data_IF_442041144580
#
_entry.id   IF_442041144580
#
_cell.length_a   1.000
_cell.length_b   1.000
_cell.length_c   1.000
_cell.angle_alpha   90.00
_cell.angle_beta   90.00
_cell.angle_gamma   90.00
#
_symmetry.space_group_name_H-M   'P 1'
#
loop_
_entity.id
_entity.type
_entity.pdbx_description
1 polymer ?
#
# COMPACT_ATOMS: atom_id res chain seq x y z
N UNK A 1 4.87 -0.91 4.75
CA UNK A 1 4.04 -2.57 5.97
C UNK A 1 4.68 -1.82 7.55
N UNK A 2 5.48 -1.86 7.57
CA UNK A 2 6.26 -1.65 8.77
C UNK A 2 5.93 -2.74 9.44
N UNK A 3 5.94 -2.72 10.95
CA UNK A 3 5.75 -4.12 11.73
C UNK A 3 4.61 -4.97 11.71
N UNK A 4 3.88 -5.05 10.53
CA UNK A 4 2.97 -5.14 10.00
C UNK A 4 1.47 -5.43 11.15
N UNK A 5 1.27 -4.51 11.85
CA UNK A 5 0.29 -4.09 12.50
C UNK A 5 -1.35 -4.38 11.75
N UNK A 6 -1.20 -3.44 11.20
CA UNK A 6 -2.28 -3.06 10.07
C UNK A 6 -2.40 -4.21 8.67
N UNK A 7 -1.30 -4.70 8.81
CA UNK A 7 -1.50 -6.29 7.65
C UNK A 7 -1.65 -7.15 8.27
N UNK A 8 -2.00 -7.20 9.40
CA UNK A 8 -2.56 -8.31 10.46
C UNK A 8 -4.11 -8.05 10.38
N UNK A 9 -4.75 -6.87 10.77
CA UNK A 9 -5.62 -6.55 10.57
C UNK A 9 -6.67 -6.71 9.47
N UNK A 10 -5.57 -6.22 8.17
CA UNK A 10 -6.52 -6.32 7.29
C UNK A 10 -6.38 -8.02 6.68
N UNK A 11 -5.51 -8.89 6.79
CA UNK A 11 -5.92 -10.23 6.86
C UNK A 11 -6.73 -10.77 7.57
N UNK A 12 -6.85 -10.26 8.85
CA UNK A 12 -8.29 -10.93 9.81
C UNK A 12 -9.86 -10.68 9.06
N UNK A 13 -9.89 -9.86 7.97
CA UNK A 13 -10.99 -8.80 7.59
C UNK A 13 -11.15 -9.17 5.60
N UNK A 14 -10.03 -9.97 5.15
CA UNK A 14 -10.07 -10.14 3.91
C UNK A 14 -10.78 -11.72 3.47
N UNK A 15 -11.36 -11.84 2.64
CA UNK A 15 -11.81 -13.18 2.49
C UNK A 15 -10.58 -14.33 2.21
N UNK A 16 -10.57 -15.26 2.25
CA UNK A 16 -9.85 -16.51 1.88
C UNK A 16 -9.12 -16.73 0.74
N UNK A 17 -10.25 -16.53 -0.38
CA UNK A 17 -9.42 -15.99 -2.11
C UNK A 17 -8.74 -14.81 -2.14
N UNK A 18 -8.60 -13.81 -1.02
CA UNK A 18 -7.82 -12.45 -1.41
C UNK A 18 -6.64 -12.63 -1.25
N UNK A 19 -5.62 -11.49 -1.89
CA UNK A 19 -4.39 -11.24 -1.47
C UNK A 19 -3.58 -10.47 -1.12
N UNK A 20 -2.97 -9.57 -0.10
CA UNK A 20 -2.00 -8.55 0.39
C UNK A 20 -0.74 -8.54 -0.10
N UNK A 21 -0.93 -7.76 -0.96
CA UNK A 21 0.55 -7.06 -1.38
C UNK A 21 1.29 -5.84 -0.14
N UNK A 22 1.92 -6.23 0.52
CA UNK A 22 2.99 -5.73 1.29
C UNK A 22 4.29 -4.92 1.28
N UNK A 23 4.25 -3.32 0.52
CA UNK A 23 5.71 -2.78 0.33
C UNK A 23 6.41 -2.56 1.16
N UNK A 24 7.43 -2.63 1.77
CA UNK A 24 8.61 -2.03 2.73
C UNK A 24 9.88 -2.24 2.15
N UNK A 25 10.40 -0.45 2.42
CA UNK A 25 11.79 -0.37 1.87
C UNK A 25 12.96 -1.09 2.80
N UNK A 26 12.39 -1.10 4.39
CA UNK A 26 13.49 -1.99 5.12
C UNK A 26 13.05 -3.03 5.31
N UNK A 27 14.26 -3.89 4.87
CA UNK A 27 14.62 -5.77 4.78
C UNK A 27 14.05 -6.41 6.21
N UNK A 28 14.50 -5.68 7.43
CA UNK A 28 14.86 -6.33 8.31
C UNK A 28 13.14 -6.07 9.14
N UNK A 29 12.07 -4.85 8.85
CA UNK A 29 10.94 -5.42 9.31
C UNK A 29 10.23 -6.06 8.12
N UNK A 30 10.99 -6.36 6.87
CA UNK A 30 10.28 -7.83 5.80
C UNK A 30 10.42 -8.91 7.04
N UNK A 31 11.52 -9.20 7.08
CA UNK A 31 11.90 -10.44 7.98
C UNK A 31 11.41 -10.37 8.86
N UNK A 32 10.97 -9.26 10.06
CA UNK A 32 10.65 -9.74 11.16
C UNK A 32 9.19 -10.11 10.74
N UNK A 33 8.21 -9.13 9.76
CA UNK A 33 7.01 -9.73 9.35
C UNK A 33 6.39 -11.13 9.21
N UNK A 34 7.64 -11.74 7.76
CA UNK A 34 7.51 -13.10 7.86
C UNK A 34 7.93 -14.09 8.77
N UNK A 35 8.56 -13.60 9.68
CA UNK A 35 8.49 -14.35 11.14
C UNK A 35 7.26 -14.41 11.96
N UNK A 36 6.39 -13.41 12.01
CA UNK A 36 5.41 -13.01 13.11
C UNK A 36 4.51 -13.22 12.27
N UNK A 37 3.87 -13.40 11.16
CA UNK A 37 2.63 -13.43 10.11
C UNK A 37 2.61 -14.99 9.06
N UNK A 38 2.05 -15.66 9.51
CA UNK A 38 1.91 -16.94 9.14
C UNK A 38 0.87 -16.94 8.24
N UNK A 39 0.78 -16.26 6.65
CA UNK A 39 -0.03 -16.50 6.12
C UNK A 39 -0.13 -16.53 4.25
N UNK A 40 -1.09 -17.62 3.70
CA UNK A 40 -0.68 -17.77 2.65
C UNK A 40 -1.00 -16.96 2.05
N UNK A 41 -2.05 -15.47 1.99
CA UNK A 41 -2.30 -14.63 1.09
C UNK A 41 -1.53 -13.23 1.50
N UNK A 42 -0.52 -13.21 2.45
CA UNK A 42 0.25 -12.27 2.02
C UNK A 42 1.68 -12.48 1.40
N UNK A 43 1.53 -11.54 0.51
CA UNK A 43 2.99 -11.30 -0.55
C UNK A 43 3.89 -10.15 0.32
N UNK A 44 4.99 -10.26 0.85
CA UNK A 44 6.01 -9.50 1.45
C UNK A 44 6.38 -9.03 0.13
N UNK A 45 6.72 -7.62 -0.16
CA UNK A 45 7.87 -6.94 -1.09
C UNK A 45 8.83 -6.25 -0.56
N UNK A 46 9.70 -6.35 -0.56
CA UNK A 46 11.08 -5.00 -0.01
C UNK A 46 11.17 -4.41 -1.45
N UNK A 47 10.15 -3.62 -1.40
CA UNK A 47 10.40 -2.59 -2.60
C UNK A 47 9.57 -1.29 -1.98
N UNK A 48 10.12 -0.59 -2.86
CA UNK A 48 9.01 1.20 -2.52
C UNK A 48 7.72 0.82 -3.29
N UNK A 49 6.53 1.47 -2.58
CA UNK A 49 5.51 1.48 -3.14
C UNK A 49 5.19 2.01 -4.02
N UNK A 50 6.05 2.89 -4.57
CA UNK A 50 6.28 3.65 -6.20
C UNK A 50 6.44 2.38 -7.12
N UNK A 51 6.42 1.15 -6.67
CA UNK A 51 6.92 0.00 -7.67
C UNK A 51 6.09 -1.06 -7.91
N UNK A 52 4.72 -0.60 -7.25
CA UNK A 52 3.27 -1.04 -7.44
C UNK A 52 3.08 -1.47 -9.08
N UNK A 53 3.11 -1.44 -9.73
CA UNK A 53 3.07 -1.74 -11.27
C UNK A 53 4.08 -2.59 -11.61
N UNK A 54 5.17 -2.60 -10.97
CA UNK A 54 6.19 -3.78 -11.31
C UNK A 54 5.71 -5.10 -10.44
N UNK A 55 5.37 -5.03 -9.35
CA UNK A 55 4.91 -6.29 -8.68
C UNK A 55 3.47 -6.59 -8.78
N UNK A 56 3.20 -5.89 -9.16
CA UNK A 56 0.98 -6.45 -9.57
C UNK A 56 1.08 -6.57 -11.20
N UNK A 57 0.83 -7.77 -11.50
CA UNK A 57 0.37 -7.90 -12.77
C UNK A 57 -1.50 -8.02 -13.48
N UNK A 58 -1.83 -8.05 -12.06
CA UNK A 58 -3.64 -8.00 -12.27
C UNK A 58 -3.40 -6.47 -11.65
N UNK A 59 -5.19 -6.31 -11.99
CA UNK A 59 -5.84 -4.90 -10.97
C UNK A 59 -6.14 -5.31 -9.45
N UNK A 60 -6.27 -4.12 -8.86
CA UNK A 60 -6.12 -4.36 -7.44
C UNK A 60 -7.36 -3.68 -6.95
N UNK A 61 -8.04 -4.32 -5.84
CA UNK A 61 -9.52 -4.29 -5.37
C UNK A 61 -9.18 -2.32 -4.40
N UNK A 62 -8.40 -2.89 -4.14
CA UNK A 62 -8.36 -1.47 -2.75
C UNK A 62 -6.69 -1.59 -2.43
N UNK A 63 -6.28 0.19 -1.59
CA UNK A 63 -5.22 0.74 -1.53
C UNK A 63 -5.20 0.53 -0.27
N UNK A 64 -4.18 0.58 0.78
CA UNK A 64 -4.49 0.88 2.39
C UNK A 64 -2.85 1.23 2.43
N UNK A 65 -3.06 2.59 3.00
CA UNK A 65 -1.32 3.06 2.66
C UNK A 65 -1.40 4.12 4.31
N UNK A 66 -0.39 4.21 4.87
CA UNK A 66 -0.23 4.24 6.62
C UNK A 66 1.17 5.29 6.29
N UNK A 67 1.60 5.14 4.86
CA UNK A 67 3.33 6.39 4.93
C UNK A 67 2.95 7.99 5.15
N UNK A 68 3.58 8.53 5.49
CA UNK A 68 3.79 9.94 5.45
C UNK A 68 4.32 10.13 4.37
N UNK A 69 3.27 11.09 3.63
CA UNK A 69 4.08 11.26 2.67
C UNK A 69 4.52 13.19 2.50
N UNK A 70 4.92 13.34 4.03
CA UNK A 70 5.72 14.21 4.10
C UNK A 70 7.50 13.61 3.74
N UNK A 71 7.29 12.70 4.09
CA UNK A 71 9.26 12.23 3.08
C UNK A 71 9.15 11.96 2.01
N UNK A 72 8.25 12.16 1.03
CA UNK A 72 8.66 11.84 -0.34
C UNK A 72 8.33 13.72 -0.96
N UNK A 73 9.76 13.64 -1.86
CA UNK A 73 8.88 15.11 -2.89
C UNK A 73 7.63 14.54 -3.36
N UNK A 74 7.66 15.86 -4.31
CA UNK A 74 6.15 16.35 -4.67
C UNK A 74 5.88 14.93 -5.98
N UNK A 75 6.45 15.03 -6.51
CA UNK A 75 6.96 14.09 -7.67
C UNK A 75 6.76 12.60 -6.96
N UNK A 76 7.92 11.98 -6.67
CA UNK A 76 7.75 10.96 -6.07
C UNK A 76 5.80 10.23 -5.55
N UNK A 77 5.78 11.42 -4.26
CA UNK A 77 4.32 11.12 -3.25
C UNK A 77 3.42 11.10 -4.60
N UNK A 78 3.12 12.37 -5.80
CA UNK A 78 1.86 11.92 -6.87
C UNK A 78 2.07 10.74 -7.98
N UNK A 79 3.36 10.11 -7.91
CA UNK A 79 3.68 9.07 -9.01
C UNK A 79 2.78 8.08 -7.88
N UNK A 80 3.54 7.44 -6.67
CA UNK A 80 2.85 6.47 -5.54
C UNK A 80 1.23 6.94 -5.82
N UNK A 81 0.87 7.87 -6.18
CA UNK A 81 -0.92 7.67 -5.69
C UNK A 81 -1.19 7.34 -7.06
N UNK A 82 -0.75 8.15 -8.20
CA UNK A 82 -1.36 8.09 -9.87
C UNK A 82 -0.85 6.32 -10.13
N UNK A 83 0.11 6.18 -9.78
CA UNK A 83 0.60 4.05 -10.39
C UNK A 83 -0.40 3.14 -9.61
N UNK A 84 -0.92 4.07 -7.96
CA UNK A 84 -1.75 2.89 -7.26
C UNK A 84 -3.48 3.17 -7.70
N UNK A 85 -3.59 4.55 -7.99
CA UNK A 85 -4.57 4.86 -8.80
C UNK A 85 -5.49 4.15 -10.22
N UNK A 86 -4.12 4.23 -10.99
CA UNK A 86 -4.35 3.20 -12.06
C UNK A 86 -4.44 1.47 -12.63
N UNK A 87 -3.91 1.10 -11.10
CA UNK A 87 -3.92 -0.31 -10.69
C UNK A 87 -5.56 -0.57 -10.15
N UNK A 88 -6.20 0.54 -10.12
CA UNK A 88 -7.57 0.36 -8.93
C UNK A 88 -8.85 -0.32 -10.11
N UNK A 89 -9.19 -1.44 -9.94
CA UNK A 89 -10.83 -1.30 -10.35
C UNK A 89 -11.77 -0.81 -10.20
N UNK A 90 -12.74 -0.31 -11.22
CA UNK A 90 -13.48 0.60 -11.17
C UNK A 90 -14.17 0.32 -9.84
N UNK A 91 -15.02 1.15 -9.03
CA UNK A 91 -15.17 1.29 -7.79
C UNK A 91 -14.52 0.83 -6.35
N UNK A 92 -13.03 0.64 -6.91
CA UNK A 92 -12.18 0.31 -5.57
C UNK A 92 -12.28 1.71 -5.14
N UNK A 93 -11.40 1.39 -3.33
CA UNK A 93 -10.96 2.27 -2.68
C UNK A 93 -9.78 2.65 -1.92
N UNK A 94 -9.19 3.80 -2.61
CA UNK A 94 -7.78 4.08 -1.65
C UNK A 94 -7.94 5.00 -0.44
N UNK A 95 -7.72 4.26 0.79
CA UNK A 95 -7.40 4.59 1.86
C UNK A 95 -6.30 4.75 2.29
N UNK A 96 -6.34 6.00 3.01
CA UNK A 96 -4.96 6.94 3.23
C UNK A 96 -5.11 7.24 4.67
N UNK A 97 -4.15 7.14 5.92
CA UNK A 97 -3.58 7.95 6.64
C UNK A 97 -2.96 8.87 6.41
N UNK A 98 -3.79 10.52 6.66
CA UNK A 98 -2.96 11.40 6.61
C UNK A 98 -2.70 12.15 7.91
N UNK A 99 -1.23 12.07 7.98
CA UNK A 99 -0.74 13.00 9.10
C UNK A 99 -1.03 14.39 8.79
N UNK A 100 -1.04 14.80 7.64
CA UNK A 100 -1.05 16.50 7.52
C UNK A 100 -2.19 16.17 6.67
N UNK A 101 -3.44 17.00 6.69
CA UNK A 101 -4.33 17.65 5.63
C UNK A 101 -4.03 18.32 4.73
N UNK A 102 -2.67 18.56 4.72
CA UNK A 102 -2.44 19.66 3.12
C UNK A 102 -2.06 18.32 2.05
N UNK A 103 -1.45 17.30 2.61
CA UNK A 103 -1.41 15.75 1.86
C UNK A 103 -2.77 15.38 1.13
N UNK A 104 -4.05 16.24 1.39
CA UNK A 104 -5.03 15.78 0.93
C UNK A 104 -5.05 15.76 -0.56
N UNK A 105 -4.77 17.52 -1.51
CA UNK A 105 -4.28 18.10 -2.08
C UNK A 105 -3.92 17.30 -3.35
N UNK A 106 -3.01 16.25 -2.71
CA UNK A 106 -2.42 15.31 -3.67
C UNK A 106 -3.69 14.58 -4.51
N UNK A 107 -4.55 13.63 -3.52
CA UNK A 107 -5.33 12.62 -3.78
C UNK A 107 -6.70 13.37 -4.78
N UNK A 108 -6.87 14.60 -4.26
CA UNK A 108 -7.93 15.29 -5.03
C UNK A 108 -7.05 15.32 -6.56
N UNK A 109 -6.39 16.01 -6.93
CA UNK A 109 -5.76 15.57 -7.81
C UNK A 109 -5.90 14.98 -9.16
N UNK A 110 -6.11 13.53 -8.48
CA UNK A 110 -6.04 11.96 -9.21
C UNK A 110 -7.12 11.52 -8.95
N UNK A 111 -7.96 11.78 -8.16
CA UNK A 111 -9.40 11.24 -7.36
C UNK A 111 -10.67 11.82 -7.82
N UNK A 112 -10.26 13.49 -8.38
CA UNK A 112 -11.50 14.30 -8.34
C UNK A 112 -11.94 14.45 -10.24
#
# INVERSE_FOLDING_TARGET
MGHGNITREILNNISCPSKVFGFEVNKDFCKQVESEISDSRLVIINDGAENIKKHTNENINSVIGSIPFSFFSKEKGMGIIQDSSDKLVDNAYFSQVLYIKFNFKKFEQIFN
#
